data_IF_487365044221
#
_entry.id   IF_487365044221
#
_cell.length_a   1.000
_cell.length_b   1.000
_cell.length_c   1.000
_cell.angle_alpha   90.00
_cell.angle_beta   90.00
_cell.angle_gamma   90.00
#
_symmetry.space_group_name_H-M   'P 1'
#
loop_
_entity.id
_entity.type
_entity.pdbx_description
1 polymer ?
#
# COMPACT_ATOMS: atom_id res chain seq x y z
N UNK A 1 -83.93 15.43 53.56
CA UNK A 1 -84.96 16.48 52.95
C UNK A 1 -84.18 17.54 52.08
N UNK A 2 -84.97 17.48 51.01
CA UNK A 2 -84.65 18.82 50.06
C UNK A 2 -83.58 18.32 49.33
N UNK A 3 -84.02 17.73 48.13
CA UNK A 3 -84.25 18.40 46.54
C UNK A 3 -84.10 19.36 46.28
N UNK A 4 -83.10 19.37 44.88
CA UNK A 4 -83.93 19.50 43.57
C UNK A 4 -83.33 19.85 42.19
N UNK A 5 -83.64 18.91 41.41
CA UNK A 5 -83.57 19.35 39.85
C UNK A 5 -82.33 20.11 39.08
N UNK A 6 -82.04 19.28 38.14
CA UNK A 6 -82.01 19.82 36.62
C UNK A 6 -81.72 21.04 36.27
N UNK A 7 -80.69 20.86 35.22
CA UNK A 7 -81.26 21.96 34.35
C UNK A 7 -80.05 21.99 33.38
N UNK A 8 -80.80 21.24 32.10
CA UNK A 8 -79.62 21.07 31.12
C UNK A 8 -79.90 22.60 29.97
N UNK A 9 -78.11 22.53 29.89
CA UNK A 9 -78.06 23.50 28.60
C UNK A 9 -77.18 23.20 27.28
N UNK A 10 -78.04 23.08 26.68
CA UNK A 10 -77.34 22.63 24.85
C UNK A 10 -76.89 24.18 24.97
N UNK A 11 -75.10 23.69 24.64
CA UNK A 11 -74.62 24.98 23.86
C UNK A 11 -73.43 24.31 22.88
N UNK A 12 -73.82 24.75 21.36
CA UNK A 12 -73.29 24.03 20.33
C UNK A 12 -72.10 24.66 20.16
N UNK A 13 -71.33 23.66 19.71
CA UNK A 13 -69.79 23.25 19.63
C UNK A 13 -69.58 23.88 18.74
N UNK A 14 -68.49 24.59 17.96
CA UNK A 14 -68.49 25.54 16.84
C UNK A 14 -67.01 24.75 16.52
N UNK A 15 -66.88 23.91 15.62
CA UNK A 15 -66.20 23.02 14.93
C UNK A 15 -64.97 23.80 14.15
N UNK A 16 -64.01 24.75 15.03
CA UNK A 16 -62.72 24.97 14.00
C UNK A 16 -62.15 24.07 13.99
N UNK A 17 -61.69 23.45 12.74
CA UNK A 17 -61.30 22.76 11.89
C UNK A 17 -59.75 23.91 11.76
N UNK A 18 -58.97 23.63 12.32
CA UNK A 18 -57.80 24.61 12.31
C UNK A 18 -56.60 23.05 11.37
N UNK A 19 -57.28 23.58 9.92
CA UNK A 19 -56.20 23.01 8.87
C UNK A 19 -54.70 23.71 9.66
N UNK A 20 -53.82 22.58 10.28
CA UNK A 20 -52.87 22.56 10.41
C UNK A 20 -51.75 22.19 8.96
N UNK A 21 -51.76 23.43 8.11
CA UNK A 21 -51.19 22.91 7.12
C UNK A 21 -49.41 22.51 7.66
N UNK A 22 -49.35 20.65 7.43
CA UNK A 22 -48.13 20.37 8.01
C UNK A 22 -47.34 20.80 6.70
N UNK A 23 -46.01 21.91 6.79
CA UNK A 23 -44.87 21.99 6.42
C UNK A 23 -44.43 20.56 5.96
N UNK A 24 -44.54 20.38 4.85
CA UNK A 24 -43.88 18.70 4.39
C UNK A 24 -41.92 19.33 4.44
N UNK A 25 -41.91 19.85 5.89
CA UNK A 25 -40.29 19.67 5.64
C UNK A 25 -40.05 18.28 4.60
N UNK A 26 -39.00 18.28 3.57
CA UNK A 26 -38.80 17.11 2.73
C UNK A 26 -38.13 16.03 3.75
N UNK A 27 -39.03 15.36 4.19
CA UNK A 27 -38.56 14.04 5.58
C UNK A 27 -37.71 13.12 4.65
N UNK A 28 -36.28 12.95 5.29
CA UNK A 28 -35.68 12.27 4.59
C UNK A 28 -36.65 10.82 4.65
N UNK A 29 -36.92 10.28 3.94
CA UNK A 29 -37.05 9.04 3.41
C UNK A 29 -36.80 7.81 4.21
N UNK A 30 -37.87 7.40 5.10
CA UNK A 30 -37.33 6.21 5.93
C UNK A 30 -37.93 4.97 5.22
N UNK A 31 -36.85 3.95 5.47
CA UNK A 31 -36.54 2.94 4.38
C UNK A 31 -36.58 1.86 6.02
N UNK A 32 -37.91 0.60 6.23
CA UNK A 32 -38.05 -0.05 7.16
C UNK A 32 -38.29 -1.43 6.75
N UNK A 33 -37.45 -2.27 7.29
CA UNK A 33 -37.43 -3.85 7.03
C UNK A 33 -37.78 -4.32 8.10
N UNK A 34 -38.84 -5.30 8.13
CA UNK A 34 -38.93 -5.85 9.46
C UNK A 34 -38.99 -5.36 10.63
N UNK A 35 -39.44 -3.80 10.99
CA UNK A 35 -38.99 -3.29 11.77
C UNK A 35 -37.97 -2.54 12.16
N UNK A 36 -36.63 -2.81 11.30
CA UNK A 36 -35.02 -2.56 11.26
C UNK A 36 -35.25 -1.25 10.20
N UNK A 37 -34.66 -0.15 10.72
CA UNK A 37 -34.84 1.14 9.90
C UNK A 37 -33.19 1.15 9.44
N UNK A 38 -33.00 1.50 7.87
CA UNK A 38 -32.57 1.75 7.00
C UNK A 38 -32.26 2.90 7.22
N UNK A 39 -31.12 3.46 7.65
CA UNK A 39 -31.22 5.11 7.79
C UNK A 39 -30.98 6.11 6.68
N UNK A 40 -31.95 7.12 6.23
CA UNK A 40 -31.44 7.71 5.36
C UNK A 40 -29.63 8.37 5.11
N UNK A 41 -28.74 8.41 5.82
CA UNK A 41 -27.62 8.79 5.43
C UNK A 41 -26.66 7.45 4.52
N UNK A 42 -27.23 6.04 5.16
CA UNK A 42 -26.63 5.14 4.84
C UNK A 42 -26.80 4.91 2.60
N UNK A 43 -28.53 5.27 2.85
CA UNK A 43 -28.99 5.79 1.58
C UNK A 43 -27.72 6.88 0.73
N UNK A 44 -28.08 8.25 1.30
CA UNK A 44 -27.12 8.89 0.78
C UNK A 44 -25.65 8.71 0.47
N UNK A 45 -24.99 8.17 1.10
CA UNK A 45 -23.60 7.73 1.44
C UNK A 45 -23.19 6.58 -0.20
N UNK A 46 -24.31 5.38 0.13
CA UNK A 46 -24.63 4.90 -1.13
C UNK A 46 -24.47 5.57 -2.24
N UNK A 47 -25.51 6.23 -2.74
CA UNK A 47 -26.03 7.15 -3.90
C UNK A 47 -24.26 8.19 -4.31
N UNK A 48 -23.80 8.78 -3.05
CA UNK A 48 -22.46 9.59 -3.43
C UNK A 48 -21.28 8.72 -4.15
N UNK A 49 -21.39 7.41 -3.32
CA UNK A 49 -20.19 6.40 -3.72
C UNK A 49 -20.55 6.71 -5.40
N UNK A 50 -21.73 5.78 -5.69
CA UNK A 50 -21.66 5.93 -7.42
C UNK A 50 -21.88 7.10 -7.97
N UNK A 51 -22.06 8.01 -7.71
CA UNK A 51 -21.87 9.48 -8.34
C UNK A 51 -20.14 9.66 -8.12
N UNK A 52 -19.57 9.32 -7.50
CA UNK A 52 -18.07 9.40 -7.47
C UNK A 52 -17.26 8.27 -8.57
N UNK A 53 -18.42 7.35 -8.62
CA UNK A 53 -17.72 6.17 -9.79
C UNK A 53 -18.48 7.20 -11.42
N UNK A 54 -18.86 8.16 -11.47
CA UNK A 54 -19.61 8.44 -12.77
C UNK A 54 -20.58 8.31 -12.91
N UNK A 55 -21.91 7.81 -12.06
CA UNK A 55 -23.14 7.57 -12.81
C UNK A 55 -23.80 8.93 -12.30
N UNK A 56 -24.82 9.51 -12.85
CA UNK A 56 -25.66 10.05 -12.21
C UNK A 56 -27.25 9.89 -11.08
N UNK A 57 -26.96 11.08 -10.45
CA UNK A 57 -27.73 10.41 -9.63
C UNK A 57 -29.24 11.35 -9.76
N UNK A 58 -29.88 10.06 -10.40
CA UNK A 58 -30.93 10.02 -10.70
C UNK A 58 -32.16 9.31 -10.10
N UNK A 59 -33.42 9.70 -9.74
CA UNK A 59 -34.97 8.89 -9.04
C UNK A 59 -34.42 7.05 -9.12
N UNK A 60 -33.78 6.74 -10.49
CA UNK A 60 -34.22 5.19 -10.75
C UNK A 60 -32.47 4.78 -10.26
N UNK A 61 -31.73 5.43 -10.03
CA UNK A 61 -30.64 4.88 -9.21
C UNK A 61 -30.30 4.95 -7.77
N UNK A 62 -31.27 6.36 -7.15
CA UNK A 62 -31.88 6.17 -5.93
C UNK A 62 -32.55 5.12 -5.33
N UNK A 63 -33.68 4.57 -6.47
CA UNK A 63 -34.59 3.48 -6.43
C UNK A 63 -33.65 2.05 -6.63
N UNK A 64 -33.16 1.80 -7.07
CA UNK A 64 -31.98 0.35 -7.43
C UNK A 64 -30.97 0.41 -6.13
N UNK A 65 -30.37 1.70 -5.48
CA UNK A 65 -29.77 1.81 -4.43
C UNK A 65 -30.49 1.45 -3.15
N UNK A 66 -31.48 1.97 -3.14
CA UNK A 66 -32.97 1.28 -2.23
C UNK A 66 -32.97 -0.10 -2.07
N UNK A 67 -33.59 -0.38 -3.01
CA UNK A 67 -33.98 -1.89 -2.99
C UNK A 67 -32.73 -2.98 -3.00
N UNK A 68 -31.47 -2.40 -3.28
CA UNK A 68 -30.56 -3.32 -3.05
C UNK A 68 -29.78 -3.15 -1.43
N UNK A 69 -29.92 -2.06 -0.72
CA UNK A 69 -30.05 -2.29 0.59
C UNK A 69 -31.14 -2.78 1.39
N UNK A 70 -32.57 -2.49 1.26
CA UNK A 70 -33.28 -3.42 1.28
C UNK A 70 -33.37 -4.98 1.28
N UNK A 71 -32.86 -6.00 0.10
CA UNK A 71 -31.99 -6.69 -0.09
C UNK A 71 -31.35 -7.48 0.81
N UNK A 72 -30.39 -6.57 0.97
CA UNK A 72 -29.12 -6.70 1.98
C UNK A 72 -29.64 -6.96 3.45
N UNK A 73 -30.28 -6.38 3.52
CA UNK A 73 -31.35 -6.22 5.28
C UNK A 73 -31.80 -8.08 5.39
N UNK A 74 -32.85 -7.95 4.19
CA UNK A 74 -33.61 -9.39 3.76
C UNK A 74 -32.86 -10.36 4.74
N UNK A 75 -31.65 -10.76 3.44
CA UNK A 75 -30.08 -11.51 3.39
C UNK A 75 -29.72 -11.76 5.28
N UNK A 76 -29.75 -10.71 5.48
CA UNK A 76 -28.62 -10.31 7.14
C UNK A 76 -29.95 -11.03 7.99
N UNK A 77 -30.92 -10.25 7.86
CA UNK A 77 -32.34 -11.01 8.68
C UNK A 77 -32.69 -12.27 8.48
N UNK A 78 -32.57 -12.94 7.28
CA UNK A 78 -32.59 -14.36 7.00
C UNK A 78 -31.30 -15.11 7.83
N UNK A 79 -30.43 -14.80 8.17
CA UNK A 79 -28.92 -15.23 8.31
C UNK A 79 -29.14 -15.39 9.77
N UNK A 80 -29.08 -14.56 10.21
CA UNK A 80 -29.25 -14.10 11.70
C UNK A 80 -30.91 -14.80 12.48
N UNK A 81 -31.90 -15.07 11.66
CA UNK A 81 -32.97 -15.92 12.23
C UNK A 81 -32.14 -17.40 12.17
N UNK A 82 -31.15 -17.78 11.32
CA UNK A 82 -31.03 -19.04 11.15
C UNK A 82 -29.78 -19.37 11.96
N UNK A 83 -29.30 -18.05 13.11
CA UNK A 83 -28.54 -18.06 13.88
C UNK A 83 -26.66 -18.29 13.19
N UNK A 84 -26.90 -18.08 11.74
CA UNK A 84 -25.40 -18.67 11.09
C UNK A 84 -24.43 -17.41 12.12
N UNK A 85 -24.35 -16.29 12.25
CA UNK A 85 -23.75 -15.55 12.76
C UNK A 85 -23.19 -15.89 14.13
N UNK A 86 -24.32 -16.63 14.64
CA UNK A 86 -23.62 -17.24 16.12
C UNK A 86 -22.84 -18.54 16.33
N UNK A 87 -22.34 -19.58 14.97
CA UNK A 87 -21.38 -20.35 14.91
C UNK A 87 -20.16 -20.09 15.16
N UNK A 88 -19.43 -20.98 15.78
CA UNK A 88 -17.65 -20.93 16.85
C UNK A 88 -17.19 -20.10 15.64
N UNK A 89 -17.15 -20.86 14.06
CA UNK A 89 -16.24 -20.41 13.05
C UNK A 89 -16.26 -18.55 12.30
N UNK A 90 -18.27 -18.12 12.49
CA UNK A 90 -18.46 -16.93 12.41
C UNK A 90 -17.81 -16.20 13.92
N UNK A 91 -18.06 -16.34 14.55
CA UNK A 91 -17.66 -15.55 15.59
C UNK A 91 -16.40 -15.50 15.70
N UNK A 92 -15.60 -16.29 15.03
CA UNK A 92 -13.75 -16.78 15.25
C UNK A 92 -13.76 -15.33 14.00
N UNK A 93 -14.29 -15.65 12.79
CA UNK A 93 -14.54 -14.31 11.57
C UNK A 93 -14.66 -12.88 12.34
N UNK A 94 -15.70 -13.05 13.35
CA UNK A 94 -15.94 -11.40 13.61
C UNK A 94 -14.78 -10.81 14.40
N UNK A 95 -14.15 -11.73 15.12
CA UNK A 95 -13.35 -11.54 16.28
C UNK A 95 -12.14 -10.72 15.19
N UNK A 96 -11.60 -11.39 14.19
CA UNK A 96 -10.58 -11.38 13.33
C UNK A 96 -11.15 -10.07 12.53
N UNK A 97 -12.17 -10.33 12.42
CA UNK A 97 -12.76 -8.64 11.55
C UNK A 97 -12.32 -7.36 12.48
N UNK A 98 -12.92 -7.43 13.65
CA UNK A 98 -13.41 -6.31 14.57
C UNK A 98 -11.34 -5.89 15.27
N UNK A 99 -10.63 -7.26 15.54
CA UNK A 99 -9.21 -7.13 15.76
C UNK A 99 -8.52 -6.00 14.84
N UNK A 100 -8.49 -6.51 13.51
CA UNK A 100 -7.91 -6.19 11.72
C UNK A 100 -8.40 -4.60 12.10
N UNK A 101 -9.38 -4.14 12.43
CA UNK A 101 -10.23 -2.87 12.07
C UNK A 101 -9.56 -1.96 13.15
N UNK A 102 -9.66 -2.47 14.59
CA UNK A 102 -8.92 -1.80 15.44
C UNK A 102 -7.85 -1.37 15.32
N UNK A 103 -7.12 -2.35 14.40
CA UNK A 103 -5.21 -2.52 14.76
C UNK A 103 -5.44 -0.80 13.03
N UNK A 104 -6.06 -0.97 12.38
CA UNK A 104 -6.44 0.16 11.54
C UNK A 104 -6.82 1.43 11.84
N UNK A 105 -7.27 1.43 12.39
CA UNK A 105 -8.30 2.79 13.35
C UNK A 105 -7.11 3.22 14.13
N UNK A 106 -6.13 2.65 14.92
CA UNK A 106 -5.20 3.04 15.94
C UNK A 106 -3.90 3.66 15.22
N UNK A 107 -3.91 3.02 14.32
CA UNK A 107 -2.41 3.01 13.55
C UNK A 107 -2.99 4.07 12.19
N UNK A 108 -3.95 4.54 12.28
CA UNK A 108 -4.21 6.16 11.32
C UNK A 108 -4.02 7.19 12.34
N UNK A 109 -5.21 6.65 13.30
CA UNK A 109 -4.86 7.76 14.66
C UNK A 109 -3.71 8.35 14.96
N UNK A 110 -3.05 7.24 15.24
CA UNK A 110 -1.32 7.44 15.32
C UNK A 110 -0.88 8.56 14.27
N UNK A 111 -0.95 7.85 13.10
CA UNK A 111 0.00 8.93 12.24
C UNK A 111 -0.62 10.49 11.73
N UNK A 112 -2.11 10.30 11.66
CA UNK A 112 -2.70 11.61 11.57
C UNK A 112 -2.22 12.55 13.17
N UNK A 113 -2.01 11.84 14.68
CA UNK A 113 -1.45 12.75 15.04
C UNK A 113 -0.22 13.12 15.49
N UNK A 114 0.70 12.04 14.79
CA UNK A 114 2.16 11.96 14.30
C UNK A 114 2.32 11.98 12.61
N UNK A 115 2.14 12.99 11.82
CA UNK A 115 2.68 13.06 10.66
C UNK A 115 3.67 12.62 10.39
N UNK A 116 4.33 12.25 9.19
CA UNK A 116 5.97 11.99 8.68
C UNK A 116 6.10 13.77 8.74
N UNK A 117 7.63 14.63 8.84
CA UNK A 117 7.80 15.61 9.00
C UNK A 117 9.08 15.54 8.12
N UNK A 118 9.66 16.82 7.19
CA UNK A 118 10.83 16.66 6.30
C UNK A 118 12.17 16.20 7.38
N UNK A 119 12.30 16.55 8.39
CA UNK A 119 13.37 16.11 9.30
C UNK A 119 13.19 14.67 9.06
N UNK A 120 12.71 14.13 9.15
CA UNK A 120 12.43 12.44 9.31
C UNK A 120 12.73 11.83 7.98
N UNK A 121 11.88 12.89 6.96
CA UNK A 121 12.25 12.23 5.59
C UNK A 121 14.02 12.84 5.32
N UNK A 122 14.52 14.01 5.86
CA UNK A 122 15.95 14.38 5.39
C UNK A 122 16.69 12.97 6.11
N UNK A 123 16.52 12.63 7.23
CA UNK A 123 17.25 11.63 8.35
C UNK A 123 17.27 10.15 7.51
N UNK A 124 16.04 9.89 6.81
CA UNK A 124 15.89 8.39 5.75
C UNK A 124 16.59 8.75 4.47
N UNK A 125 16.75 10.28 3.91
CA UNK A 125 17.81 10.13 2.98
C UNK A 125 18.95 9.84 3.11
N UNK A 126 19.40 10.74 4.30
CA UNK A 126 21.13 10.80 4.30
C UNK A 126 21.39 9.22 4.99
N UNK A 127 20.46 8.47 5.93
CA UNK A 127 20.65 6.91 6.28
C UNK A 127 20.84 6.41 4.83
N UNK A 128 19.47 6.68 4.05
CA UNK A 128 19.87 5.80 2.78
C UNK A 128 21.01 5.81 1.97
N UNK A 129 21.65 7.24 1.69
CA UNK A 129 22.94 8.20 1.13
C UNK A 129 23.86 7.29 1.78
N UNK A 130 24.35 7.22 3.19
CA UNK A 130 25.17 6.39 3.84
C UNK A 130 25.34 4.84 3.57
N UNK A 131 23.96 4.28 3.29
CA UNK A 131 24.10 2.72 3.19
C UNK A 131 24.33 2.17 1.70
N UNK A 132 25.03 3.51 0.93
CA UNK A 132 25.53 3.11 -0.27
C UNK A 132 26.65 3.11 -0.31
N UNK A 133 27.26 3.90 0.61
CA UNK A 133 28.58 3.91 0.86
C UNK A 133 28.98 5.76 1.55
N UNK A 134 30.69 5.67 1.64
CA UNK A 134 31.14 7.46 2.35
C UNK A 134 30.19 8.34 0.88
N UNK A 135 29.40 9.12 1.39
CA UNK A 135 29.32 10.43 1.13
C UNK A 135 30.38 11.41 0.21
N UNK A 136 30.44 11.36 -1.18
CA UNK A 136 31.67 12.10 -1.77
C UNK A 136 32.49 10.86 -2.39
N UNK A 137 32.29 9.69 -1.72
CA UNK A 137 33.22 9.28 -2.56
C UNK A 137 32.91 8.07 -3.07
N UNK A 138 31.70 8.23 -3.38
CA UNK A 138 30.60 6.78 -4.02
C UNK A 138 31.13 7.50 -5.72
N UNK A 139 31.51 5.71 -6.11
CA UNK A 139 31.08 6.21 -7.69
C UNK A 139 30.66 4.58 -8.08
N UNK A 140 29.53 5.01 -9.51
CA UNK A 140 28.98 4.29 -10.14
C UNK A 140 30.27 4.19 -11.76
N UNK A 141 29.82 2.68 -11.47
CA UNK A 141 30.60 2.33 -12.86
C UNK A 141 29.39 1.64 -13.89
N UNK A 142 29.79 1.79 -14.68
CA UNK A 142 29.56 1.21 -16.08
C UNK A 142 30.09 -0.24 -16.76
N UNK A 143 29.63 -1.13 -16.13
CA UNK A 143 29.42 -2.60 -16.11
C UNK A 143 28.93 -3.50 -17.12
N UNK A 144 30.01 -4.59 -18.28
CA UNK A 144 29.72 -5.49 -18.69
C UNK A 144 30.08 -6.93 -18.19
N UNK A 145 29.05 -7.97 -18.45
CA UNK A 145 28.96 -8.87 -17.76
C UNK A 145 29.34 -10.77 -18.68
N UNK A 146 30.02 -11.23 -18.45
CA UNK A 146 29.82 -12.53 -19.35
C UNK A 146 29.86 -13.45 -18.13
N UNK A 147 28.28 -14.12 -17.90
CA UNK A 147 28.04 -15.05 -16.85
C UNK A 147 28.63 -16.90 -17.36
N UNK A 148 28.85 -17.65 -16.52
CA UNK A 148 28.75 -18.82 -17.13
C UNK A 148 28.64 -19.74 -15.81
N UNK A 149 27.95 -21.07 -16.60
CA UNK A 149 27.78 -22.26 -15.66
C UNK A 149 29.19 -22.79 -14.87
N UNK A 150 30.50 -22.83 -15.63
CA UNK A 150 31.15 -23.75 -15.00
C UNK A 150 32.27 -22.40 -15.40
N UNK A 151 33.74 -22.70 -14.02
CA UNK A 151 34.98 -21.83 -14.39
C UNK A 151 35.50 -21.80 -15.17
N UNK A 152 35.19 -23.10 -15.81
CA UNK A 152 36.51 -23.47 -17.19
C UNK A 152 35.62 -22.76 -18.41
N UNK A 153 34.56 -22.77 -18.52
CA UNK A 153 34.03 -21.88 -19.97
C UNK A 153 34.46 -20.38 -19.24
N UNK A 154 34.35 -20.16 -18.13
CA UNK A 154 34.39 -18.79 -17.78
C UNK A 154 36.07 -18.22 -17.82
N UNK A 155 36.89 -18.96 -17.69
CA UNK A 155 38.46 -18.78 -17.81
C UNK A 155 38.53 -19.01 -19.59
N UNK A 156 38.09 -19.77 -20.24
CA UNK A 156 37.63 -19.87 -21.60
C UNK A 156 37.41 -18.26 -22.35
N UNK A 157 36.54 -18.05 -21.92
CA UNK A 157 35.54 -16.61 -22.29
C UNK A 157 36.81 -15.37 -21.94
N UNK A 158 37.17 -15.74 -20.81
CA UNK A 158 38.12 -14.67 -20.10
C UNK A 158 39.66 -14.51 -21.27
N UNK A 159 39.87 -15.73 -21.47
CA UNK A 159 40.97 -15.85 -22.94
C UNK A 159 40.86 -15.33 -23.83
N UNK A 160 39.85 -15.29 -24.52
CA UNK A 160 39.25 -15.13 -25.78
C UNK A 160 39.84 -13.14 -25.39
N UNK A 161 38.86 -12.61 -24.59
CA UNK A 161 38.50 -11.16 -24.57
C UNK A 161 40.21 -10.78 -24.27
N UNK A 162 40.71 -11.43 -23.59
CA UNK A 162 42.45 -11.21 -23.24
C UNK A 162 43.18 -11.42 -24.61
N UNK A 163 42.70 -12.35 -25.39
CA UNK A 163 44.05 -12.32 -26.76
C UNK A 163 42.90 -10.84 -27.62
N UNK A 164 42.14 -10.15 -27.52
CA UNK A 164 41.73 -9.06 -28.01
C UNK A 164 40.27 -9.15 -28.67
N UNK A 165 39.14 -9.72 -28.49
CA UNK A 165 38.23 -10.71 -29.10
C UNK A 165 37.32 -9.73 -28.39
N UNK A 166 36.53 -8.73 -29.05
CA UNK A 166 35.38 -7.68 -28.71
C UNK A 166 34.19 -9.07 -27.67
N UNK A 167 34.53 -7.88 -26.16
CA UNK A 167 33.91 -8.12 -25.06
C UNK A 167 32.06 -8.88 -25.18
N UNK A 168 31.59 -7.60 -25.95
CA UNK A 168 30.05 -7.92 -26.74
C UNK A 168 29.99 -9.52 -27.47
N UNK A 169 31.08 -9.66 -28.30
CA UNK A 169 30.70 -10.52 -29.33
C UNK A 169 30.90 -11.78 -28.27
N UNK A 170 31.75 -12.05 -27.04
CA UNK A 170 32.14 -13.18 -26.41
C UNK A 170 30.56 -13.53 -25.91
N UNK A 171 30.50 -12.19 -25.00
CA UNK A 171 29.04 -12.20 -24.00
C UNK A 171 27.82 -12.52 -24.69
N UNK A 172 27.56 -12.26 -26.24
CA UNK A 172 26.98 -12.71 -26.69
C UNK A 172 26.38 -14.38 -26.95
N UNK A 173 27.94 -14.90 -27.48
CA UNK A 173 27.91 -15.86 -27.67
C UNK A 173 27.76 -17.10 -26.37
N UNK A 174 28.25 -16.76 -25.22
CA UNK A 174 28.56 -18.11 -24.41
C UNK A 174 27.89 -17.63 -22.78
N UNK A 175 27.45 -15.99 -22.59
CA UNK A 175 27.12 -15.49 -21.48
C UNK A 175 25.56 -16.63 -21.16
N UNK A 176 25.25 -16.72 -19.69
CA UNK A 176 24.08 -17.27 -19.43
C UNK A 176 23.44 -16.41 -19.02
N UNK A 177 23.75 -15.02 -18.77
CA UNK A 177 22.97 -14.12 -18.25
C UNK A 177 22.11 -13.42 -19.31
N UNK A 178 20.85 -12.72 -18.84
CA UNK A 178 20.14 -12.18 -19.89
C UNK A 178 20.74 -10.76 -20.55
N UNK A 179 21.94 -10.23 -20.04
CA UNK A 179 22.22 -9.18 -20.79
C UNK A 179 23.07 -9.22 -21.46
N UNK A 180 23.32 -10.31 -22.02
CA UNK A 180 24.23 -10.86 -23.70
C UNK A 180 23.43 -10.32 -24.61
N UNK A 181 22.32 -10.05 -24.81
CA UNK A 181 21.16 -9.77 -25.91
C UNK A 181 22.00 -8.52 -25.86
N UNK A 182 22.80 -7.31 -24.86
CA UNK A 182 23.24 -6.25 -25.11
C UNK A 182 24.56 -6.02 -25.18
N UNK A 183 24.95 -7.47 -25.27
CA UNK A 183 26.81 -7.70 -25.43
C UNK A 183 27.03 -7.70 -24.17
N UNK A 184 26.39 -8.13 -22.97
CA UNK A 184 27.08 -8.29 -21.68
C UNK A 184 25.96 -6.96 -20.85
N UNK A 185 26.13 -5.73 -21.04
CA UNK A 185 25.88 -4.62 -20.69
C UNK A 185 25.14 -4.25 -19.38
N UNK A 186 25.17 -3.84 -18.55
CA UNK A 186 24.56 -3.84 -16.94
C UNK A 186 23.86 -2.69 -16.98
N UNK A 187 24.43 -1.05 -17.84
CA UNK A 187 24.72 -0.17 -17.35
C UNK A 187 25.47 0.33 -16.27
N UNK A 188 24.70 1.62 -15.76
CA UNK A 188 25.61 2.58 -14.73
C UNK A 188 25.16 1.44 -13.56
N UNK A 189 25.62 1.24 -12.48
CA UNK A 189 25.34 0.64 -11.17
C UNK A 189 26.02 0.46 -10.12
N UNK A 190 25.72 0.83 -8.72
CA UNK A 190 26.66 1.28 -7.57
C UNK A 190 27.37 0.01 -7.13
N UNK A 191 28.54 -0.36 -6.44
CA UNK A 191 28.83 -1.25 -5.67
C UNK A 191 27.91 -2.20 -4.91
N UNK A 192 27.52 -1.30 -3.86
CA UNK A 192 26.89 -1.63 -2.93
C UNK A 192 25.00 -2.39 -3.86
N UNK A 193 25.19 -2.35 -4.81
CA UNK A 193 23.76 -2.25 -6.06
C UNK A 193 23.51 -3.72 -6.71
N UNK A 194 24.96 -4.34 -6.38
CA UNK A 194 25.64 -5.45 -7.15
C UNK A 194 25.60 -6.73 -5.88
N UNK A 195 25.99 -7.83 -6.49
CA UNK A 195 26.38 -9.09 -5.71
C UNK A 195 27.83 -8.60 -5.37
N UNK A 196 27.77 -8.65 -3.90
CA UNK A 196 29.19 -8.56 -2.93
C UNK A 196 30.54 -8.68 -3.74
N UNK A 197 30.29 -10.10 -3.97
CA UNK A 197 31.49 -11.02 -4.83
C UNK A 197 32.01 -9.84 -5.87
N UNK A 198 31.07 -9.65 -6.29
CA UNK A 198 31.61 -8.70 -7.77
C UNK A 198 31.80 -7.20 -7.14
N UNK A 199 30.81 -6.29 -5.81
CA UNK A 199 31.00 -5.11 -6.18
C UNK A 199 32.27 -5.00 -5.19
N UNK A 200 32.78 -6.12 -4.78
CA UNK A 200 34.25 -5.80 -3.82
C UNK A 200 35.22 -5.85 -4.67
N UNK A 201 35.22 -6.25 -6.04
CA UNK A 201 36.30 -6.33 -6.98
C UNK A 201 36.07 -5.60 -7.97
N UNK A 202 35.35 -4.93 -8.20
CA UNK A 202 35.21 -3.43 -9.35
C UNK A 202 35.32 -2.28 -8.81
N UNK A 203 35.41 -2.28 -7.50
CA UNK A 203 35.78 -0.59 -7.21
C UNK A 203 37.46 -0.79 -6.92
N UNK A 204 38.05 -1.73 -6.94
CA UNK A 204 39.66 -1.65 -7.35
C UNK A 204 40.30 -1.96 -8.95
N UNK A 205 39.14 -1.84 -9.52
CA UNK A 205 39.64 -2.09 -11.20
C UNK A 205 39.29 -0.51 -11.96
N UNK A 206 40.47 -0.12 -12.94
CA UNK A 206 40.13 0.82 -13.53
C UNK A 206 39.21 0.89 -14.71
N UNK A 207 38.66 2.06 -15.39
CA UNK A 207 37.86 2.47 -16.61
C UNK A 207 38.65 1.26 -17.52
N UNK A 208 38.52 0.39 -18.27
CA UNK A 208 38.56 -0.09 -19.73
C UNK A 208 39.25 -1.62 -19.19
N UNK A 209 39.39 -1.96 -17.76
CA UNK A 209 39.66 -2.86 -16.60
C UNK A 209 38.70 -4.40 -17.07
N UNK A 210 39.24 -5.47 -16.83
CA UNK A 210 38.64 -6.44 -17.04
C UNK A 210 39.02 -7.34 -15.52
N UNK A 211 38.46 -8.61 -14.79
CA UNK A 211 39.14 -9.22 -14.16
C UNK A 211 39.94 -9.76 -14.29
N UNK A 212 41.15 -9.99 -13.50
CA UNK A 212 41.90 -10.99 -13.83
C UNK A 212 41.60 -12.45 -13.89
N UNK A 213 40.71 -13.02 -13.06
CA UNK A 213 40.38 -14.04 -12.60
C UNK A 213 38.56 -14.08 -12.79
N UNK A 214 37.97 -14.74 -13.04
CA UNK A 214 36.44 -15.20 -13.28
C UNK A 214 36.31 -15.03 -11.48
N UNK A 215 35.61 -14.57 -11.20
CA UNK A 215 34.57 -14.36 -9.50
C UNK A 215 33.47 -15.29 -9.70
N UNK A 216 33.78 -16.17 -8.45
CA UNK A 216 32.33 -17.04 -8.28
C UNK A 216 31.40 -16.33 -7.46
N UNK A 217 30.03 -16.54 -8.23
CA UNK A 217 28.62 -16.32 -7.44
C UNK A 217 27.91 -17.54 -7.37
N UNK A 218 26.49 -17.45 -6.48
CA UNK A 218 25.73 -18.42 -6.05
C UNK A 218 25.38 -19.00 -7.37
N UNK A 219 25.40 -18.05 -8.72
CA UNK A 219 24.45 -18.19 -10.11
C UNK A 219 25.56 -18.78 -11.14
N UNK A 220 27.16 -19.03 -10.68
CA UNK A 220 27.94 -19.40 -11.12
C UNK A 220 29.08 -18.52 -11.20
N UNK A 221 30.26 -18.43 -12.37
CA UNK A 221 31.28 -17.47 -12.74
C UNK A 221 31.51 -16.67 -13.24
N UNK A 222 31.66 -15.42 -13.46
CA UNK A 222 31.38 -13.87 -13.85
C UNK A 222 32.83 -13.34 -14.10
N UNK A 223 32.82 -13.03 -15.47
CA UNK A 223 33.89 -11.96 -15.84
C UNK A 223 33.17 -10.49 -16.16
N UNK A 224 34.12 -9.67 -15.28
CA UNK A 224 33.10 -8.69 -15.28
C UNK A 224 34.20 -6.92 -16.10
N UNK A 225 33.92 -6.28 -16.63
CA UNK A 225 34.64 -5.28 -17.64
C UNK A 225 33.83 -4.13 -17.16
N UNK A 226 34.94 -3.34 -17.08
CA UNK A 226 34.76 -1.92 -16.21
C UNK A 226 34.90 -0.96 -17.57
N UNK A 227 33.56 -0.60 -18.73
CA UNK A 227 33.53 0.22 -19.24
C UNK A 227 33.64 1.83 -19.40
N UNK A 228 33.01 2.20 -17.96
CA UNK A 228 33.29 3.31 -17.38
C UNK A 228 32.94 3.69 -15.91
N UNK A 229 33.60 4.97 -15.38
CA UNK A 229 33.02 4.89 -13.84
C UNK A 229 33.36 6.20 -13.41
N UNK A 230 32.02 7.38 -13.24
CA UNK A 230 32.23 7.93 -12.54
C UNK A 230 31.73 8.77 -11.04
N UNK A 231 32.04 9.57 -10.74
CA UNK A 231 31.46 10.11 -9.37
C UNK A 231 29.74 9.77 -9.14
N UNK A 232 29.30 9.39 -8.13
CA UNK A 232 28.20 9.21 -8.25
C UNK A 232 27.06 10.64 -7.45
N UNK A 233 26.29 10.93 -8.02
CA UNK A 233 24.97 12.27 -7.58
C UNK A 233 24.37 11.75 -7.19
N UNK A 234 23.99 11.23 -6.03
CA UNK A 234 22.67 11.49 -5.64
C UNK A 234 21.71 12.42 -5.71
N UNK A 235 20.45 11.51 -6.04
CA UNK A 235 19.19 12.54 -6.36
C UNK A 235 19.13 13.87 -5.45
N UNK A 236 18.57 14.96 -5.71
CA UNK A 236 18.42 15.67 -4.37
C UNK A 236 17.33 15.39 -3.44
N UNK A 237 16.84 16.12 -2.31
CA UNK A 237 16.66 15.61 -1.59
C UNK A 237 15.51 16.01 -1.66
N UNK A 238 14.97 17.38 -2.03
CA UNK A 238 13.59 17.39 -2.59
C UNK A 238 12.77 16.61 -3.63
N UNK A 239 14.19 15.68 -4.50
CA UNK A 239 13.26 15.36 -5.45
C UNK A 239 13.21 14.03 -5.06
N UNK A 240 13.61 13.41 -3.67
CA UNK A 240 13.29 12.15 -3.45
C UNK A 240 12.46 11.86 -2.54
N UNK A 241 11.70 13.15 -1.82
CA UNK A 241 10.67 13.04 -0.86
C UNK A 241 9.50 12.24 -0.78
N UNK A 242 9.06 12.24 -2.17
CA UNK A 242 7.51 11.01 -2.09
C UNK A 242 8.21 9.45 -1.99
N UNK A 243 9.46 9.29 -2.73
CA UNK A 243 10.11 7.96 -2.89
C UNK A 243 10.12 7.74 -1.13
N UNK A 244 10.05 8.61 -0.08
CA UNK A 244 10.62 8.44 1.34
C UNK A 244 9.84 8.70 2.16
N UNK A 245 8.42 8.71 1.99
CA UNK A 245 7.29 9.01 2.40
C UNK A 245 6.87 7.53 2.91
N UNK A 246 7.12 6.70 2.01
CA UNK A 246 6.35 5.35 2.38
C UNK A 246 7.59 4.71 3.52
N UNK A 247 8.71 4.62 3.04
CA UNK A 247 9.62 3.99 3.87
C UNK A 247 9.41 4.83 5.65
N UNK A 248 9.64 6.09 5.72
CA UNK A 248 9.18 6.88 6.78
C UNK A 248 8.23 6.13 7.43
N UNK A 249 7.15 6.58 7.17
CA UNK A 249 5.72 5.88 7.58
C UNK A 249 5.67 4.56 8.01
N UNK A 250 6.49 3.76 7.40
CA UNK A 250 6.98 2.17 8.27
C UNK A 250 7.73 2.17 9.31
N UNK A 251 8.73 3.45 8.65
CA UNK A 251 9.26 2.87 9.95
C UNK A 251 8.55 3.38 11.57
N UNK A 252 8.03 4.62 11.19
CA UNK A 252 7.17 5.40 12.40
C UNK A 252 5.96 4.20 12.83
N UNK A 253 5.57 3.25 11.94
CA UNK A 253 4.41 2.54 12.49
C UNK A 253 5.36 1.21 12.90
N UNK A 254 6.31 0.88 12.60
CA UNK A 254 7.42 0.09 13.27
C UNK A 254 7.43 0.31 14.84
N UNK A 255 7.84 1.32 14.77
CA UNK A 255 8.37 2.13 16.55
C UNK A 255 7.53 2.49 17.05
N UNK A 256 6.36 2.43 16.71
CA UNK A 256 4.63 2.39 17.71
C UNK A 256 4.69 1.36 18.10
N UNK A 257 4.59 -0.01 17.31
CA UNK A 257 4.08 -1.27 17.46
C UNK A 257 5.32 -1.61 18.37
N UNK A 258 6.56 -1.07 18.61
CA UNK A 258 7.56 -1.37 19.72
C UNK A 258 7.59 -1.38 20.48
N UNK A 259 7.23 0.03 20.84
CA UNK A 259 6.63 1.00 21.61
C UNK A 259 5.18 0.08 22.98
N UNK A 260 4.70 0.04 21.89
CA UNK A 260 3.30 -1.55 22.60
C UNK A 260 3.69 -2.38 23.05
N UNK A 261 4.58 -3.03 22.53
CA UNK A 261 5.35 -4.18 22.86
C UNK A 261 6.35 -4.17 24.06
N UNK A 262 7.03 -2.99 23.97
CA UNK A 262 7.90 -2.79 25.44
C UNK A 262 6.99 -2.43 26.26
N UNK A 263 5.81 -1.63 26.39
CA UNK A 263 5.19 -1.26 27.49
C UNK A 263 4.06 -2.62 27.94
N UNK A 264 4.29 -3.53 27.22
CA UNK A 264 3.04 -5.00 27.70
C UNK A 264 3.49 -5.67 28.42
N UNK A 265 3.01 -6.62 29.38
CA UNK A 265 3.46 -7.66 29.95
C UNK A 265 2.61 -8.83 29.35
N UNK A 266 4.10 -9.34 29.16
CA UNK A 266 3.53 -10.74 27.86
C UNK A 266 4.08 -11.52 28.51
N UNK A 267 3.18 -13.03 28.82
CA UNK A 267 3.35 -14.16 29.32
C UNK A 267 3.47 -15.35 28.52
N UNK A 268 4.13 -16.34 28.15
CA UNK A 268 4.40 -17.11 27.59
C UNK A 268 4.23 -19.18 28.33
#
# INVERSE_FOLDING_TARGET
MKQTRLIAILSSALIMTAYTSLSLAAGKEIVVVNGVTIPSDKIEKAVKINVDKGQKDTPELRKAIKDELISRELVAQDAQKKALDSTPEAQEQFAQIRQSFLIELDLEDFIKKNPVTDAELRAEYDRQITLLGEPGKLQEYQLSQIATKTLAEARAALARVKKGEAFDKVAREVSINPSKENGGSLGWVLPAQIIPAIGNVIVNLEKGAITAEPIETTAGFNVIKIDDKRAYKAPAFEQSKEQLQLPVLQAKKAAFIKKLKDAAKITQ
#
